data_IF_089101920902
#
_entry.id   IF_089101920902
#
_cell.length_a   1.000
_cell.length_b   1.000
_cell.length_c   1.000
_cell.angle_alpha   90.00
_cell.angle_beta   90.00
_cell.angle_gamma   90.00
#
_symmetry.space_group_name_H-M   'P 1'
#
loop_
_entity.id
_entity.type
_entity.pdbx_description
1 polymer ?
#
# COMPACT_ATOMS: atom_id res chain seq x y z
N UNK A 1 -33.56 12.32 -20.11
CA UNK A 1 -32.58 11.22 -19.64
C UNK A 1 -31.83 12.49 -19.00
N UNK A 2 -31.93 12.08 -17.58
CA UNK A 2 -31.34 12.85 -16.51
C UNK A 2 -29.55 12.71 -16.77
N UNK A 3 -29.04 13.85 -17.23
CA UNK A 3 -27.64 13.56 -16.94
C UNK A 3 -27.13 14.00 -15.73
N UNK A 4 -26.58 12.51 -15.20
CA UNK A 4 -25.68 12.94 -13.85
C UNK A 4 -24.15 13.80 -13.87
N UNK A 5 -24.55 15.10 -13.84
CA UNK A 5 -23.67 15.69 -13.83
C UNK A 5 -22.59 15.82 -12.58
N UNK A 6 -21.47 15.92 -12.52
CA UNK A 6 -20.52 15.35 -11.33
C UNK A 6 -20.34 17.10 -10.85
N UNK A 7 -20.84 17.04 -9.95
CA UNK A 7 -20.23 18.58 -9.23
C UNK A 7 -19.19 18.00 -8.10
N UNK A 8 -18.11 18.83 -9.09
CA UNK A 8 -17.00 19.13 -9.02
C UNK A 8 -16.54 20.25 -7.69
N UNK A 9 -16.41 20.24 -6.55
CA UNK A 9 -16.09 21.84 -6.26
C UNK A 9 -14.65 22.45 -6.39
N UNK A 10 -13.80 21.28 -7.15
CA UNK A 10 -12.39 21.74 -6.92
C UNK A 10 -11.59 22.31 -8.43
N UNK A 11 -13.19 22.39 -9.57
CA UNK A 11 -12.69 22.89 -10.59
C UNK A 11 -12.04 24.48 -10.89
N UNK A 12 -11.55 24.73 -10.14
CA UNK A 12 -11.43 26.56 -9.38
C UNK A 12 -9.70 26.58 -9.04
N UNK A 13 -9.20 26.15 -9.30
CA UNK A 13 -7.83 26.09 -8.78
C UNK A 13 -6.52 25.31 -9.94
N UNK A 14 -6.71 26.02 -11.35
CA UNK A 14 -5.33 25.87 -11.98
C UNK A 14 -3.94 26.29 -11.40
N UNK A 15 -3.43 26.00 -11.10
CA UNK A 15 -2.59 25.96 -10.57
C UNK A 15 -1.14 26.61 -11.97
N UNK A 16 -1.03 28.06 -11.73
CA UNK A 16 -0.53 28.58 -12.76
C UNK A 16 1.09 28.59 -12.28
N UNK A 17 2.46 27.47 -13.03
CA UNK A 17 3.34 27.33 -12.28
C UNK A 17 4.66 27.69 -13.76
N UNK A 18 4.80 29.20 -13.50
CA UNK A 18 5.91 29.83 -14.82
C UNK A 18 7.07 29.72 -14.74
N UNK A 19 8.01 28.77 -13.38
CA UNK A 19 9.26 28.36 -13.28
C UNK A 19 9.75 27.30 -13.14
N UNK A 20 10.45 26.47 -14.02
CA UNK A 20 10.90 24.91 -13.59
C UNK A 20 11.09 24.17 -14.34
N UNK A 21 10.68 24.40 -15.55
CA UNK A 21 11.06 23.64 -16.90
C UNK A 21 12.57 23.66 -17.30
N UNK A 22 13.66 22.99 -17.51
CA UNK A 22 14.80 22.90 -18.34
C UNK A 22 16.08 22.57 -17.64
N UNK A 23 16.13 21.65 -16.51
CA UNK A 23 17.28 21.10 -15.68
C UNK A 23 17.41 19.44 -15.80
N UNK A 24 16.80 19.18 -16.24
CA UNK A 24 16.26 17.38 -16.19
C UNK A 24 16.37 16.50 -17.60
N UNK A 25 16.54 17.78 -18.42
CA UNK A 25 15.95 17.08 -20.31
C UNK A 25 17.56 16.35 -20.49
N UNK A 26 18.57 16.57 -19.94
CA UNK A 26 20.02 16.06 -20.70
C UNK A 26 20.69 14.97 -20.40
N UNK A 27 20.10 14.63 -19.37
CA UNK A 27 20.87 13.19 -18.67
C UNK A 27 19.80 11.83 -19.22
N UNK A 28 18.65 11.96 -20.05
CA UNK A 28 18.10 10.87 -20.06
C UNK A 28 18.12 10.09 -21.70
N UNK A 29 19.69 10.64 -22.59
CA UNK A 29 19.69 10.41 -23.93
C UNK A 29 20.22 9.47 -23.92
N UNK A 30 20.38 8.15 -23.37
CA UNK A 30 20.91 6.47 -23.91
C UNK A 30 20.04 5.45 -22.83
N UNK A 31 18.58 5.94 -22.34
CA UNK A 31 17.84 4.42 -21.78
C UNK A 31 16.42 5.10 -21.66
N UNK A 32 16.00 4.46 -22.38
CA UNK A 32 14.44 4.04 -22.86
C UNK A 32 13.73 4.05 -21.35
N UNK A 33 13.31 5.28 -20.38
CA UNK A 33 12.99 5.53 -19.27
C UNK A 33 11.09 5.31 -19.42
N UNK A 34 10.48 3.96 -19.46
CA UNK A 34 8.74 4.34 -19.28
C UNK A 34 8.90 5.00 -18.40
N UNK A 35 7.70 5.90 -18.56
CA UNK A 35 6.90 6.66 -18.20
C UNK A 35 6.19 6.70 -16.84
N UNK A 36 6.84 7.96 -16.08
CA UNK A 36 5.71 8.56 -15.05
C UNK A 36 6.35 7.77 -13.93
N UNK A 37 7.17 7.09 -13.09
CA UNK A 37 7.54 7.45 -11.79
C UNK A 37 6.61 8.53 -11.19
N UNK A 38 5.44 8.43 -10.48
CA UNK A 38 5.11 9.23 -9.58
C UNK A 38 5.10 8.06 -8.28
N UNK A 39 6.24 7.46 -7.41
CA UNK A 39 6.28 6.40 -6.49
C UNK A 39 5.01 6.71 -5.41
N UNK A 40 4.48 7.82 -5.74
CA UNK A 40 3.22 8.29 -4.87
C UNK A 40 1.76 7.93 -5.19
N UNK A 41 1.54 7.67 -6.42
CA UNK A 41 0.37 7.23 -7.11
C UNK A 41 -0.29 5.93 -6.93
N UNK A 42 -1.24 5.98 -6.27
CA UNK A 42 -1.72 4.16 -5.65
C UNK A 42 -1.33 3.35 -4.07
N UNK A 43 -1.27 4.25 -3.52
CA UNK A 43 -1.20 4.10 -1.86
C UNK A 43 -2.51 3.56 -1.26
N UNK A 44 -3.00 2.05 -1.82
CA UNK A 44 -4.18 1.96 -1.88
C UNK A 44 -4.50 0.78 -0.39
N UNK A 45 -3.22 0.94 0.02
CA UNK A 45 -3.41 0.13 1.67
C UNK A 45 -2.76 1.36 2.83
N UNK A 46 -3.33 1.63 3.39
CA UNK A 46 -3.04 2.50 4.82
C UNK A 46 -2.54 1.55 5.18
N UNK A 47 -1.37 2.18 6.23
CA UNK A 47 -0.45 0.98 7.18
C UNK A 47 -0.51 2.24 8.62
N UNK A 48 -0.40 1.49 9.32
CA UNK A 48 0.03 2.06 10.35
C UNK A 48 0.62 0.98 11.25
N UNK A 49 2.09 1.51 12.00
CA UNK A 49 2.86 0.79 12.32
C UNK A 49 3.26 1.22 13.71
N UNK A 50 3.18 0.36 14.56
CA UNK A 50 3.43 0.90 16.21
C UNK A 50 4.33 -0.25 16.64
N UNK A 51 5.14 0.30 17.78
CA UNK A 51 6.18 -0.84 18.23
C UNK A 51 5.75 -0.83 19.95
N UNK A 52 6.20 -1.69 20.40
CA UNK A 52 6.57 -1.80 21.83
C UNK A 52 7.85 -2.46 22.34
N UNK A 53 8.33 -2.44 23.69
CA UNK A 53 9.73 -3.03 23.78
C UNK A 53 10.02 -4.62 23.26
N UNK A 54 8.51 -5.37 22.96
CA UNK A 54 8.85 -6.41 22.15
C UNK A 54 7.84 -7.02 21.40
N UNK A 55 7.22 -6.37 20.81
CA UNK A 55 6.33 -6.62 19.99
C UNK A 55 6.21 -5.40 18.63
N UNK A 56 6.15 -5.58 17.28
CA UNK A 56 5.23 -4.85 16.58
C UNK A 56 3.72 -4.66 16.13
N UNK A 57 3.26 -3.99 15.89
CA UNK A 57 1.54 -3.86 15.54
C UNK A 57 1.65 -3.31 14.24
N UNK A 58 1.04 -3.85 13.55
CA UNK A 58 0.77 -3.67 11.80
C UNK A 58 -0.31 -3.69 12.01
N UNK A 59 -1.15 -2.44 11.79
CA UNK A 59 -2.53 -2.21 11.38
C UNK A 59 -2.50 -1.72 9.61
N UNK A 60 -3.24 -2.93 9.04
CA UNK A 60 -3.35 -1.88 7.60
C UNK A 60 -4.93 -2.26 7.09
N UNK A 61 -5.40 -1.28 6.78
CA UNK A 61 -6.72 -0.66 6.26
C UNK A 61 -6.96 -1.58 4.47
N UNK A 62 -8.00 -2.62 4.34
CA UNK A 62 -8.21 -3.29 3.09
C UNK A 62 -9.13 -3.75 3.30
N UNK A 63 -10.47 -2.56 3.03
CA UNK A 63 -11.81 -3.20 2.91
C UNK A 63 -12.05 -3.76 1.22
N UNK A 64 -13.28 -4.74 1.30
CA UNK A 64 -13.51 -5.69 0.25
C UNK A 64 -12.93 -6.54 0.21
N UNK A 65 -11.79 -7.37 0.88
CA UNK A 65 -10.94 -8.44 0.30
C UNK A 65 -11.55 -9.72 1.56
N UNK A 66 -11.50 -10.68 0.98
CA UNK A 66 -11.73 -12.19 1.76
C UNK A 66 -10.44 -12.60 2.57
N UNK A 67 -10.53 -12.68 3.59
CA UNK A 67 -9.57 -13.55 4.38
C UNK A 67 -8.64 -14.16 3.14
N UNK A 68 -9.26 -15.20 2.36
CA UNK A 68 -8.41 -16.46 1.50
C UNK A 68 -7.88 -15.61 0.82
N UNK A 69 -7.60 -14.10 0.03
CA UNK A 69 -7.53 -13.13 -0.65
C UNK A 69 -6.11 -12.41 -0.22
N UNK A 70 -5.95 -12.58 0.98
CA UNK A 70 -5.00 -12.29 1.64
C UNK A 70 -3.75 -12.91 1.99
N UNK A 71 -2.75 -12.35 1.47
CA UNK A 71 -1.15 -12.69 2.15
C UNK A 71 -0.32 -12.45 2.53
N UNK A 72 -0.02 -12.57 3.88
CA UNK A 72 1.34 -12.05 4.68
C UNK A 72 2.16 -12.93 4.66
N UNK A 73 3.55 -12.59 4.52
CA UNK A 73 4.69 -13.03 4.61
C UNK A 73 5.82 -12.11 5.10
N UNK A 74 6.34 -12.69 6.18
CA UNK A 74 7.48 -12.57 7.27
C UNK A 74 8.44 -13.22 6.70
N UNK A 75 9.70 -12.66 6.36
CA UNK A 75 11.41 -13.32 6.59
C UNK A 75 11.98 -12.14 7.12
N UNK A 76 12.55 -12.86 8.39
CA UNK A 76 13.48 -11.76 8.89
C UNK A 76 12.92 -10.23 9.12
N UNK A 77 13.37 -9.40 9.06
CA UNK A 77 12.99 -8.19 9.27
C UNK A 77 11.98 -7.60 8.09
N UNK A 78 12.08 -8.34 6.82
CA UNK A 78 10.90 -7.59 5.67
C UNK A 78 9.71 -8.48 6.01
N UNK A 79 8.62 -7.68 6.06
CA UNK A 79 6.83 -7.96 5.92
C UNK A 79 6.14 -7.47 5.02
N UNK A 80 5.89 -7.84 3.89
CA UNK A 80 4.91 -8.29 2.98
C UNK A 80 3.35 -8.78 2.79
N UNK A 81 2.29 -7.48 2.79
CA UNK A 81 1.42 -7.85 2.57
C UNK A 81 0.90 -7.84 1.15
N UNK A 82 -0.02 -8.49 0.92
CA UNK A 82 -0.63 -8.92 -0.64
C UNK A 82 -2.12 -9.18 -0.23
N UNK A 83 -3.24 -8.57 -1.31
CA UNK A 83 -4.59 -8.91 -1.48
C UNK A 83 -4.75 -8.50 -2.91
N UNK A 84 -5.27 -9.79 -3.49
CA UNK A 84 -5.46 -10.04 -4.66
C UNK A 84 -7.52 -10.76 -4.66
N UNK A 85 -8.35 -9.45 -5.08
CA UNK A 85 -9.29 -9.68 -5.19
C UNK A 85 -9.68 -10.15 -6.87
N UNK A 86 -9.95 -11.31 -7.18
CA UNK A 86 -10.11 -12.13 -8.46
C UNK A 86 -11.82 -11.09 -8.91
N UNK A 87 -11.27 -9.77 -9.73
CA UNK A 87 -12.32 -9.78 -10.55
C UNK A 87 -13.37 -10.85 -11.14
N UNK A 88 -14.34 -10.67 -10.16
CA UNK A 88 -15.62 -11.18 -11.43
C UNK A 88 -15.64 -10.18 -12.23
N UNK A 89 -15.43 -10.88 -13.51
CA UNK A 89 -15.71 -9.51 -14.59
C UNK A 89 -17.07 -9.59 -14.69
N UNK A 90 -17.29 -7.75 -14.23
CA UNK A 90 -18.39 -7.69 -14.94
C UNK A 90 -19.00 -8.19 -16.37
N UNK A 91 -19.50 -9.45 -16.37
CA UNK A 91 -20.53 -10.16 -16.94
C UNK A 91 -21.58 -9.15 -16.47
N UNK A 92 -21.87 -8.00 -17.56
CA UNK A 92 -23.42 -7.49 -17.31
C UNK A 92 -24.28 -8.19 -16.88
N UNK A 93 -24.34 -8.15 -15.36
CA UNK A 93 -25.47 -8.75 -14.96
C UNK A 93 -26.29 -8.09 -15.07
N UNK A 94 -27.78 -8.45 -15.70
CA UNK A 94 -29.14 -7.70 -15.96
C UNK A 94 -29.16 -6.65 -16.30
N UNK A 95 -28.52 -6.25 -17.40
CA UNK A 95 -28.61 -4.77 -17.86
C UNK A 95 -28.44 -3.41 -17.09
N UNK A 96 -27.83 -3.50 -16.35
CA UNK A 96 -27.77 -2.56 -15.44
C UNK A 96 -26.26 -1.90 -16.01
N UNK A 97 -26.30 -0.20 -16.24
CA UNK A 97 -25.48 0.42 -16.80
C UNK A 97 -24.57 1.12 -15.33
N UNK A 98 -23.30 0.88 -15.29
CA UNK A 98 -22.18 1.32 -14.13
C UNK A 98 -21.92 3.41 -14.78
N UNK A 99 -23.18 4.21 -13.57
CA UNK A 99 -23.12 5.24 -14.42
C UNK A 99 -21.59 5.97 -13.53
N UNK A 100 -20.98 5.63 -12.69
CA UNK A 100 -19.70 5.82 -12.15
C UNK A 100 -19.15 4.59 -11.28
N UNK A 101 -18.20 4.83 -10.94
CA UNK A 101 -17.16 3.63 -10.16
C UNK A 101 -16.14 4.52 -9.31
N UNK A 102 -16.25 5.19 -7.87
CA UNK A 102 -14.66 5.27 -7.21
C UNK A 102 -13.99 4.18 -6.59
N UNK A 103 -15.02 3.21 -6.09
CA UNK A 103 -14.50 2.13 -5.34
C UNK A 103 -13.63 1.27 -6.10
N UNK A 104 -12.43 0.93 -5.84
CA UNK A 104 -11.57 -0.09 -6.59
C UNK A 104 -11.29 -1.07 -6.05
N UNK A 105 -11.82 -2.34 -6.19
CA UNK A 105 -11.16 -3.27 -5.87
C UNK A 105 -10.21 -4.12 -6.86
N UNK A 106 -9.18 -4.52 -6.63
CA UNK A 106 -8.53 -4.94 -7.36
C UNK A 106 -6.77 -5.46 -6.62
N UNK A 107 -5.97 -5.85 -6.75
CA UNK A 107 -4.81 -5.78 -5.99
C UNK A 107 -4.25 -4.94 -5.62
N UNK A 108 -3.71 -5.07 -4.21
CA UNK A 108 -2.66 -4.50 -3.37
C UNK A 108 -1.76 -5.28 -2.69
N UNK A 109 -1.12 -4.07 -2.39
CA UNK A 109 0.56 -4.69 -2.00
C UNK A 109 1.21 -3.54 -1.37
N UNK A 110 1.94 -4.14 0.01
CA UNK A 110 2.64 -3.29 0.58
C UNK A 110 3.91 -4.03 1.19
N UNK A 111 5.08 -3.62 1.08
CA UNK A 111 6.68 -4.44 1.50
C UNK A 111 6.94 -2.68 2.52
N UNK A 112 7.05 -3.61 3.92
CA UNK A 112 8.39 -2.36 4.15
C UNK A 112 9.32 -3.71 5.33
N UNK A 113 10.24 -3.13 5.99
CA UNK A 113 11.13 -3.73 6.43
C UNK A 113 11.46 -2.93 7.92
N UNK A 114 11.14 -3.61 9.08
CA UNK A 114 11.23 -3.94 10.27
C UNK A 114 12.83 -3.31 11.11
N UNK A 115 12.66 -2.35 11.93
CA UNK A 115 14.35 -1.87 12.31
C UNK A 115 14.88 -3.54 12.85
N UNK A 116 14.13 -3.83 13.36
CA UNK A 116 14.47 -5.54 14.02
C UNK A 116 13.68 -6.56 13.46
N UNK A 117 14.18 -7.88 13.07
CA UNK A 117 13.81 -8.68 12.87
C UNK A 117 12.91 -9.61 13.88
N UNK A 118 11.28 -10.35 13.01
CA UNK A 118 10.56 -10.55 13.58
C UNK A 118 10.77 -11.97 13.83
N UNK A 119 9.97 -12.54 15.16
CA UNK A 119 9.99 -13.81 15.27
C UNK A 119 8.37 -14.86 14.67
N UNK A 120 8.83 -15.32 12.94
CA UNK A 120 8.07 -15.73 12.59
C UNK A 120 6.95 -16.78 13.30
N UNK A 121 7.93 -17.39 14.07
CA UNK A 121 7.12 -18.82 14.29
C UNK A 121 5.97 -18.04 15.42
N UNK A 122 6.26 -16.89 16.23
CA UNK A 122 5.29 -16.44 17.32
C UNK A 122 4.32 -15.48 16.54
N UNK A 123 3.97 -14.58 15.00
CA UNK A 123 3.79 -14.21 14.83
C UNK A 123 1.80 -14.20 14.68
N UNK A 124 1.36 -13.42 14.65
CA UNK A 124 -0.32 -13.63 14.78
C UNK A 124 -0.93 -12.53 13.43
N UNK A 125 -1.72 -12.65 13.04
CA UNK A 125 -2.39 -12.06 12.53
C UNK A 125 -4.33 -12.14 12.23
N UNK A 126 -4.70 -11.51 12.14
CA UNK A 126 -6.84 -11.38 12.52
C UNK A 126 -6.91 -10.24 11.68
N UNK A 127 -8.35 -10.55 10.72
CA UNK A 127 -8.50 -9.72 9.75
C UNK A 127 -10.20 -9.58 10.19
N UNK A 128 -10.60 -8.34 10.56
CA UNK A 128 -12.19 -7.80 10.65
C UNK A 128 -12.50 -6.74 10.46
N UNK A 129 -13.56 -6.45 10.00
CA UNK A 129 -14.15 -5.36 9.78
C UNK A 129 -13.38 -4.28 8.38
N UNK A 130 -12.45 -4.95 7.69
CA UNK A 130 -11.95 -4.67 6.73
C UNK A 130 -10.51 -4.38 6.54
N UNK A 131 -10.03 -4.41 7.97
CA UNK A 131 -8.95 -4.05 8.84
C UNK A 131 -7.96 -5.41 8.98
N UNK A 132 -6.39 -5.55 8.43
CA UNK A 132 -5.71 -6.13 9.00
C UNK A 132 -4.87 -6.37 10.43
N UNK A 133 -4.97 -6.76 11.45
CA UNK A 133 -3.91 -6.62 12.60
C UNK A 133 -3.02 -7.41 12.72
N UNK A 134 -1.80 -7.34 12.92
CA UNK A 134 -0.82 -8.19 12.49
C UNK A 134 0.06 -7.98 13.97
N UNK A 135 0.29 -8.58 14.95
CA UNK A 135 1.13 -8.95 15.84
C UNK A 135 2.61 -9.46 15.71
N UNK A 136 4.07 -9.06 15.35
CA UNK A 136 5.12 -9.45 15.32
C UNK A 136 6.35 -9.35 16.86
N UNK A 137 5.97 -10.44 17.14
CA UNK A 137 7.03 -10.12 18.27
C UNK A 137 8.70 -10.26 17.55
N UNK A 138 9.35 -9.35 18.68
CA UNK A 138 10.62 -9.03 18.07
C UNK A 138 11.67 -10.09 18.60
N UNK A 139 12.38 -10.80 17.30
CA UNK A 139 13.36 -11.69 17.63
C UNK A 139 14.75 -11.52 18.86
N UNK A 140 14.26 -12.42 19.81
CA UNK A 140 15.45 -12.16 21.06
C UNK A 140 16.79 -12.26 20.17
N UNK A 141 17.58 -11.69 20.56
CA UNK A 141 19.34 -11.85 20.43
C UNK A 141 19.70 -10.46 19.32
N UNK A 142 19.24 -9.79 19.31
CA UNK A 142 19.22 -8.52 18.09
C UNK A 142 19.63 -7.58 18.64
N UNK A 143 20.01 -7.35 20.38
CA UNK A 143 20.30 -6.41 20.81
C UNK A 143 21.83 -5.92 20.08
N UNK A 144 21.85 -4.87 19.23
CA UNK A 144 23.33 -4.41 18.44
C UNK A 144 24.09 -4.25 19.53
N UNK A 145 25.19 -5.24 19.33
CA UNK A 145 26.63 -5.38 20.25
C UNK A 145 27.20 -4.05 19.92
N UNK A 146 27.41 -2.90 21.61
CA UNK A 146 27.80 -2.14 21.49
C UNK A 146 29.57 -2.19 20.89
N UNK A 147 30.38 -1.63 19.82
CA UNK A 147 31.60 -1.86 19.77
C UNK A 147 32.69 -1.13 20.30
N UNK A 148 33.28 -0.84 21.33
CA UNK A 148 34.01 -0.09 22.05
C UNK A 148 35.50 0.14 20.95
N UNK A 149 35.63 0.85 20.77
CA UNK A 149 37.00 1.48 19.21
C UNK A 149 38.48 1.71 20.31
N UNK A 150 38.88 1.47 20.35
CA UNK A 150 39.98 1.72 20.77
C UNK A 150 41.21 2.53 20.26
#
# INVERSE_FOLDING_TARGET
MTDLARYNPLRGLTRFNPFGRDMDDLLTGFFPTPMSLNPMADLHMPIDITEDDKVYKVRAEMPGFNKEDISVSVNGDQVTISAETKKEKEEKKNGEKIVHRECYCGRQFRSFTLPQAADESGTKARYEDGVLNLELPKKAGDNQKKITVN
#
